data_IF_803968150298
#
_entry.id   IF_803968150298
#
_cell.length_a   1.000
_cell.length_b   1.000
_cell.length_c   1.000
_cell.angle_alpha   90.00
_cell.angle_beta   90.00
_cell.angle_gamma   90.00
#
_symmetry.space_group_name_H-M   'P 1'
#
loop_
_entity.id
_entity.type
_entity.pdbx_description
1 polymer ?
#
# COMPACT_ATOMS: atom_id res chain seq x y z
N UNK A 1 9.36 3.07 -5.54
CA UNK A 1 10.65 4.06 -5.72
C UNK A 1 10.78 3.25 -7.15
N UNK A 2 12.02 2.88 -7.13
CA UNK A 2 12.85 1.65 -8.23
C UNK A 2 11.78 1.20 -9.23
N UNK A 3 10.96 0.80 -9.22
CA UNK A 3 10.61 0.13 -10.00
C UNK A 3 9.79 0.96 -10.57
N UNK A 4 8.70 1.66 -9.85
CA UNK A 4 8.29 3.20 -10.22
C UNK A 4 8.97 4.34 -10.76
N UNK A 5 10.15 3.80 -11.13
CA UNK A 5 10.96 5.08 -11.48
C UNK A 5 11.31 4.54 -13.02
N UNK A 6 11.93 3.02 -13.13
CA UNK A 6 12.44 1.77 -13.87
C UNK A 6 11.30 2.17 -15.19
N UNK A 7 10.27 1.96 -15.06
CA UNK A 7 8.77 2.07 -15.82
C UNK A 7 8.20 3.84 -15.99
N UNK A 8 8.49 4.42 -15.18
CA UNK A 8 8.51 5.77 -15.92
C UNK A 8 7.12 6.30 -14.84
N UNK A 9 6.56 5.40 -14.20
CA UNK A 9 5.60 5.96 -13.22
C UNK A 9 5.67 6.29 -11.61
N UNK A 10 6.61 6.86 -11.75
CA UNK A 10 7.06 7.37 -10.20
C UNK A 10 6.43 8.54 -9.96
N UNK A 11 5.61 9.88 -10.62
CA UNK A 11 4.66 10.40 -10.59
C UNK A 11 3.72 10.06 -9.83
N UNK A 12 3.38 8.78 -10.23
CA UNK A 12 1.66 8.43 -9.45
C UNK A 12 2.25 7.25 -8.60
N UNK A 13 3.21 6.87 -8.50
CA UNK A 13 3.53 5.45 -7.55
C UNK A 13 4.58 5.43 -7.00
N UNK A 14 4.74 4.16 -5.84
CA UNK A 14 5.98 3.81 -5.45
C UNK A 14 6.17 4.62 -4.08
N UNK A 15 5.76 5.55 -3.75
CA UNK A 15 5.98 6.20 -2.41
C UNK A 15 5.15 6.22 -1.98
N UNK A 16 5.12 7.32 -0.38
CA UNK A 16 3.79 7.38 0.30
C UNK A 16 3.68 8.69 0.46
N UNK A 17 3.22 9.60 -0.41
CA UNK A 17 3.06 11.40 -0.99
C UNK A 17 2.01 11.63 -1.73
N UNK A 18 1.65 12.92 -0.80
CA UNK A 18 0.49 13.58 -1.78
C UNK A 18 0.02 13.64 -3.05
N UNK A 19 -0.87 13.56 -3.77
CA UNK A 19 -1.00 13.56 -5.47
C UNK A 19 -0.60 12.15 -5.87
N UNK A 20 -0.56 10.96 -4.94
CA UNK A 20 -0.12 9.87 -5.67
C UNK A 20 -1.21 8.76 -5.82
N UNK A 21 -1.39 7.62 -6.49
CA UNK A 21 -2.07 6.74 -6.01
C UNK A 21 -1.99 6.20 -4.70
N UNK A 22 -3.20 5.72 -4.33
CA UNK A 22 -3.47 5.09 -2.90
C UNK A 22 -3.57 3.73 -3.13
N UNK A 23 -2.37 3.53 -3.23
CA UNK A 23 -1.69 1.57 -3.82
C UNK A 23 -0.81 1.86 -2.38
N UNK A 24 -1.07 1.18 -0.91
CA UNK A 24 -0.77 0.86 0.45
C UNK A 24 -0.92 -0.53 0.44
N UNK A 25 0.45 -0.76 1.59
CA UNK A 25 0.15 -1.94 2.58
C UNK A 25 0.53 -1.64 3.59
N UNK A 26 -0.10 -1.96 5.08
CA UNK A 26 -0.14 -1.93 6.21
C UNK A 26 0.55 -3.05 6.55
N UNK A 27 1.79 -2.89 7.78
CA UNK A 27 1.89 -4.27 7.64
C UNK A 27 2.44 -4.18 9.55
N UNK A 28 2.49 -5.33 10.35
CA UNK A 28 3.10 -5.00 11.46
C UNK A 28 4.44 -5.02 11.26
N UNK A 29 5.44 -5.20 12.51
CA UNK A 29 6.67 -5.17 12.72
C UNK A 29 7.54 -6.41 12.26
N UNK A 30 6.31 -7.27 11.93
CA UNK A 30 7.25 -8.59 11.59
C UNK A 30 6.73 -8.74 9.89
N UNK A 31 5.94 -7.75 9.70
CA UNK A 31 6.20 -7.46 8.24
C UNK A 31 4.86 -8.73 7.53
N UNK A 32 3.90 -8.82 8.15
CA UNK A 32 2.47 -9.43 8.82
C UNK A 32 1.90 -8.71 7.45
N UNK A 33 0.94 -8.84 6.98
CA UNK A 33 0.37 -7.93 6.06
C UNK A 33 -0.77 -7.98 6.99
N UNK A 34 -1.61 -6.63 7.08
CA UNK A 34 -2.54 -6.52 8.01
C UNK A 34 -3.51 -6.08 6.79
N UNK A 35 -3.55 -4.73 6.14
CA UNK A 35 -4.62 -4.53 5.17
C UNK A 35 -3.60 -3.56 3.93
N UNK A 36 -4.63 -4.62 2.59
CA UNK A 36 -4.08 -3.47 1.43
C UNK A 36 -5.19 -2.78 1.09
N UNK A 37 -4.85 -1.37 0.25
CA UNK A 37 -5.70 -0.45 -0.33
C UNK A 37 -5.13 -0.52 -1.79
N UNK A 38 -5.95 -0.67 -2.43
CA UNK A 38 -5.00 -0.45 -4.23
C UNK A 38 -6.33 0.64 -5.14
N UNK A 39 -5.33 1.57 -5.21
CA UNK A 39 -6.63 2.49 -5.89
C UNK A 39 -7.38 3.41 -4.96
N UNK A 40 -7.44 3.04 -3.91
CA UNK A 40 -8.31 3.89 -2.51
C UNK A 40 -9.04 2.98 -2.18
N UNK A 41 -9.63 1.52 -2.77
CA UNK A 41 -10.38 0.70 -2.32
C UNK A 41 -9.39 -0.06 -1.27
N UNK A 42 -10.04 -0.77 0.15
CA UNK A 42 -9.65 -1.61 0.21
C UNK A 42 -9.83 -2.93 0.02
N UNK A 43 -8.75 -3.79 -1.05
CA UNK A 43 -8.69 -5.07 -1.45
C UNK A 43 -8.18 -6.62 -0.53
N UNK A 44 -7.91 -6.15 0.58
CA UNK A 44 -7.41 -7.21 1.48
C UNK A 44 -7.68 -6.86 3.27
N UNK A 45 -8.25 -7.42 3.84
CA UNK A 45 -7.79 -7.07 5.48
C UNK A 45 -7.70 -8.27 6.11
N UNK A 46 -6.60 -8.14 6.78
CA UNK A 46 -6.58 -9.63 8.08
C UNK A 46 -7.32 -9.63 9.27
N UNK A 47 -8.11 -10.77 9.84
CA UNK A 47 -8.77 -11.22 10.58
C UNK A 47 -7.95 -10.42 12.06
N UNK A 48 -7.02 -10.32 12.18
CA UNK A 48 -6.35 -9.95 13.15
C UNK A 48 -6.48 -8.64 13.37
N UNK A 49 -7.19 -7.70 12.31
CA UNK A 49 -7.73 -6.16 12.84
C UNK A 49 -8.75 -6.67 13.45
N UNK A 50 -9.61 -7.31 13.36
CA UNK A 50 -10.57 -8.22 13.68
C UNK A 50 -10.45 -8.77 15.20
N UNK A 51 -10.23 -7.42 16.27
CA UNK A 51 -10.17 -7.83 17.98
C UNK A 51 -11.36 -7.41 18.42
N UNK A 52 -12.50 -8.11 18.11
CA UNK A 52 -13.39 -7.89 19.32
C UNK A 52 -13.17 -7.95 20.81
#
# INVERSE_FOLDING_TARGET
TNPAKIIGISSSKGSLSRGKDADIVVMDKELNVLMTIAEGRIVYRSKELYIE
#
